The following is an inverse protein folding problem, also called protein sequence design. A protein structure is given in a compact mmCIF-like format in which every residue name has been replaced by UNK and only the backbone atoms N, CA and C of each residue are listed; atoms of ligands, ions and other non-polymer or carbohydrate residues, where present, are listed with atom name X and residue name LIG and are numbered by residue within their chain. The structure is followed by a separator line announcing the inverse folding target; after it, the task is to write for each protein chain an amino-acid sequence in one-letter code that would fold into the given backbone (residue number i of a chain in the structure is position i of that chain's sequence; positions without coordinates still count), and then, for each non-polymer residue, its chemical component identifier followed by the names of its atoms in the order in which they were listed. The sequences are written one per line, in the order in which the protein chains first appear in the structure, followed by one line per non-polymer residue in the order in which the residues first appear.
data_IF_049899237160
#
_entry.id   IF_049899237160
#
_cell.length_a   1.000
_cell.length_b   1.000
_cell.length_c   1.000
_cell.angle_alpha   90.00
_cell.angle_beta   90.00
_cell.angle_gamma   90.00
#
_symmetry.space_group_name_H-M   'P 1'
#
loop_
_entity.id
_entity.type
_entity.pdbx_description
1 polymer ?
#
# COMPACT_ATOMS: atom_id res chain seq x y z
N UNK A 1 -18.38 24.24 -24.99
CA UNK A 1 -17.42 22.60 -25.36
C UNK A 1 -18.02 22.17 -23.82
N UNK A 2 -18.92 20.92 -23.99
CA UNK A 2 -19.36 20.57 -22.56
C UNK A 2 -18.14 19.52 -22.81
N UNK A 3 -17.30 20.25 -21.51
CA UNK A 3 -16.61 18.38 -21.35
C UNK A 3 -16.73 17.47 -20.74
N UNK A 4 -17.16 16.42 -22.08
CA UNK A 4 -17.29 15.27 -21.22
C UNK A 4 -16.36 14.33 -20.39
N UNK A 5 -16.41 14.53 -18.59
CA UNK A 5 -15.20 13.45 -17.89
C UNK A 5 -15.69 11.98 -18.08
N UNK A 6 -14.73 11.26 -18.48
CA UNK A 6 -14.76 9.85 -18.70
C UNK A 6 -15.18 9.39 -17.40
N UNK A 7 -16.49 8.64 -16.88
CA UNK A 7 -16.25 7.86 -16.05
C UNK A 7 -15.90 6.59 -15.51
N UNK A 8 -15.59 6.57 -14.23
CA UNK A 8 -14.49 5.44 -13.68
C UNK A 8 -15.20 4.83 -12.99
N UNK A 9 -15.04 3.62 -12.60
CA UNK A 9 -16.03 2.68 -11.77
C UNK A 9 -14.97 2.96 -10.25
N UNK A 10 -14.20 2.94 -10.46
CA UNK A 10 -13.09 3.23 -9.07
C UNK A 10 -11.88 3.60 -9.83
N UNK A 11 -11.02 4.42 -8.22
CA UNK A 11 -9.39 4.91 -8.15
C UNK A 11 -8.73 4.49 -9.00
N UNK A 12 -8.79 2.75 -8.57
CA UNK A 12 -8.02 1.59 -9.83
C UNK A 12 -7.90 1.79 -11.17
N UNK A 13 -9.21 1.85 -11.77
CA UNK A 13 -9.81 1.99 -13.24
C UNK A 13 -9.01 3.24 -13.70
N UNK A 14 -9.08 4.60 -12.58
CA UNK A 14 -8.41 5.64 -13.04
C UNK A 14 -6.73 5.93 -13.29
N UNK A 15 -6.36 5.26 -12.37
CA UNK A 15 -5.03 4.83 -12.15
C UNK A 15 -4.07 4.22 -13.31
N UNK A 16 -5.10 3.13 -13.90
CA UNK A 16 -4.48 2.13 -14.86
C UNK A 16 -4.72 2.72 -16.26
N UNK A 17 -5.78 3.60 -16.45
CA UNK A 17 -5.99 4.50 -17.95
C UNK A 17 -5.27 5.58 -17.75
N UNK A 18 -5.03 6.15 -16.87
CA UNK A 18 -3.61 7.12 -16.78
C UNK A 18 -2.41 6.93 -16.88
N UNK A 19 -2.09 5.43 -16.38
CA UNK A 19 -1.00 4.52 -16.93
C UNK A 19 -0.93 4.76 -18.10
N UNK A 20 -2.04 4.05 -18.90
CA UNK A 20 -1.77 3.61 -20.30
C UNK A 20 -1.69 5.28 -21.22
N UNK A 21 -2.28 6.26 -20.58
CA UNK A 21 -1.97 7.67 -21.46
C UNK A 21 -0.36 8.23 -21.39
N UNK A 22 -0.32 8.15 -20.31
CA UNK A 22 1.13 8.81 -20.17
C UNK A 22 2.52 8.61 -20.89
N UNK A 23 3.23 8.69 -20.90
CA UNK A 23 4.26 8.44 -21.58
C UNK A 23 5.18 7.57 -20.00
N UNK A 24 5.63 6.65 -20.59
CA UNK A 24 6.33 5.81 -19.73
C UNK A 24 7.73 6.04 -18.72
N UNK A 25 8.06 6.71 -19.17
CA UNK A 25 9.49 7.22 -18.34
C UNK A 25 9.10 8.86 -17.66
N UNK A 26 7.74 9.24 -17.98
CA UNK A 26 7.45 10.79 -17.18
C UNK A 26 7.23 10.01 -15.67
N UNK A 27 7.75 11.00 -15.15
CA UNK A 27 7.80 11.19 -13.52
C UNK A 27 6.61 11.59 -12.95
N UNK A 28 5.94 10.45 -12.35
CA UNK A 28 4.54 10.32 -11.66
C UNK A 28 4.96 11.26 -10.25
N UNK A 29 6.04 10.08 -9.11
CA UNK A 29 6.03 11.01 -8.07
C UNK A 29 7.62 10.96 -7.91
N UNK A 30 7.64 12.27 -6.77
CA UNK A 30 8.93 13.29 -6.77
C UNK A 30 9.31 12.76 -5.20
N UNK A 31 10.45 12.30 -4.91
CA UNK A 31 10.70 12.49 -3.63
C UNK A 31 11.62 13.78 -3.32
N UNK A 32 11.33 14.72 -2.31
CA UNK A 32 11.59 15.57 -1.95
C UNK A 32 12.61 15.86 -1.15
N UNK A 33 13.25 14.47 -0.35
CA UNK A 33 14.76 14.10 0.18
C UNK A 33 15.63 13.92 -0.71
N UNK A 34 14.94 12.83 -1.97
CA UNK A 34 16.18 12.14 -2.72
C UNK A 34 15.98 12.05 -4.28
N UNK A 35 15.98 13.18 -4.61
CA UNK A 35 15.80 13.24 -6.40
C UNK A 35 15.82 12.14 -7.44
N UNK A 36 17.04 11.45 -6.35
CA UNK A 36 17.48 10.10 -7.54
C UNK A 36 16.20 8.93 -7.16
N UNK A 37 15.19 9.24 -5.92
CA UNK A 37 14.35 8.24 -5.71
C UNK A 37 12.75 8.80 -6.38
N UNK A 38 13.12 9.21 -7.97
CA UNK A 38 11.99 9.86 -8.37
C UNK A 38 11.60 8.73 -8.95
N UNK A 39 10.12 8.60 -9.09
CA UNK A 39 9.69 7.44 -9.64
C UNK A 39 8.69 7.90 -11.33
N UNK A 40 8.89 6.88 -12.09
CA UNK A 40 8.19 7.21 -13.59
C UNK A 40 6.47 6.47 -12.97
N UNK A 41 5.82 7.02 -14.31
CA UNK A 41 4.65 5.92 -14.33
C UNK A 41 4.77 4.47 -14.36
N UNK A 42 5.29 3.65 -15.04
CA UNK A 42 5.69 2.73 -15.28
C UNK A 42 6.44 2.19 -14.23
N UNK A 43 7.28 2.63 -13.49
CA UNK A 43 7.95 1.87 -12.42
C UNK A 43 6.77 1.96 -10.77
N UNK A 44 5.74 2.87 -10.69
CA UNK A 44 4.90 2.87 -10.02
C UNK A 44 4.38 1.79 -10.30
N UNK A 45 3.34 2.19 -11.29
CA UNK A 45 2.30 0.76 -12.01
C UNK A 45 2.86 -0.90 -11.59
N UNK A 46 4.29 -1.14 -12.04
CA UNK A 46 5.12 -2.01 -11.26
C UNK A 46 5.02 -2.67 -10.21
N UNK A 47 5.59 -1.09 -9.23
CA UNK A 47 5.62 -1.95 -7.74
C UNK A 47 3.71 -1.78 -7.26
N UNK A 48 3.21 -1.22 -8.01
CA UNK A 48 1.85 -1.44 -7.09
C UNK A 48 1.04 -2.67 -7.49
N UNK A 49 1.45 -3.13 -8.64
CA UNK A 49 0.88 -4.65 -9.05
C UNK A 49 1.90 -5.95 -8.57
N UNK A 50 3.51 -5.24 -8.02
CA UNK A 50 3.98 -6.44 -7.25
C UNK A 50 3.76 -6.33 -5.64
N UNK A 51 2.99 -5.48 -4.84
CA UNK A 51 2.87 -5.10 -3.63
C UNK A 51 1.30 -5.77 -3.71
N UNK A 52 0.52 -5.57 -4.69
CA UNK A 52 -0.72 -6.08 -4.65
C UNK A 52 -1.08 -7.68 -4.84
N UNK A 53 -0.23 -8.23 -5.46
CA UNK A 53 0.16 -9.48 -6.00
C UNK A 53 0.24 -10.15 -4.52
N UNK A 54 1.20 -9.77 -3.72
CA UNK A 54 1.98 -10.22 -2.52
C UNK A 54 0.79 -10.10 -1.63
N UNK A 55 -0.08 -9.06 -1.44
CA UNK A 55 -1.22 -8.60 -0.67
C UNK A 55 -2.65 -9.56 -0.83
N UNK A 56 -2.63 -9.86 -1.97
CA UNK A 56 -3.65 -10.45 -2.47
C UNK A 56 -3.61 -11.98 -1.37
N UNK A 57 -2.92 -12.42 -1.16
CA UNK A 57 -2.85 -13.52 -0.81
C UNK A 57 -2.66 -13.64 0.67
N UNK A 58 -2.98 -12.51 1.45
CA UNK A 58 -2.81 -12.49 2.63
C UNK A 58 -4.57 -12.06 3.26
N UNK A 59 -5.05 -11.35 2.24
CA UNK A 59 -6.04 -10.30 2.96
C UNK A 59 -7.45 -11.15 1.71
N UNK A 60 -8.45 -10.49 1.66
CA UNK A 60 -9.66 -11.39 1.48
C UNK A 60 -10.19 -9.86 1.08
N UNK A 61 -11.32 -9.75 -0.11
CA UNK A 61 -11.85 -8.98 -0.69
C UNK A 61 -13.26 -7.93 0.81
N UNK A 62 -12.43 -6.53 0.97
CA UNK A 62 -12.98 -5.93 2.11
C UNK A 62 -12.31 -5.71 3.32
N UNK A 63 -11.37 -6.70 3.31
CA UNK A 63 -10.38 -6.81 4.88
C UNK A 63 -9.98 -5.09 4.81
N UNK A 64 -9.86 -4.50 6.09
CA UNK A 64 -8.87 -3.19 6.00
C UNK A 64 -7.75 -3.54 6.47
N UNK A 65 -6.86 -2.75 5.89
CA UNK A 65 -5.44 -2.45 6.32
C UNK A 65 -5.08 -1.49 6.97
N UNK A 66 -4.31 -1.17 7.39
CA UNK A 66 -4.08 -0.19 8.49
C UNK A 66 -3.23 0.45 8.14
N UNK A 67 -2.68 1.44 7.76
CA UNK A 67 -1.39 2.25 6.92
C UNK A 67 -1.07 3.61 7.70
N UNK A 68 0.24 3.44 8.43
CA UNK A 68 0.91 4.31 9.26
C UNK A 68 1.99 4.63 8.39
N UNK A 69 2.12 5.84 8.42
CA UNK A 69 3.23 6.91 7.13
C UNK A 69 3.14 8.14 7.00
N UNK A 70 4.38 8.66 7.13
CA UNK A 70 4.22 9.88 6.71
C UNK A 70 4.19 9.45 4.98
N UNK A 71 3.85 11.52 4.34
CA UNK A 71 4.02 11.36 2.94
C UNK A 71 4.75 11.06 2.29
N UNK A 72 5.08 9.68 1.50
CA UNK A 72 6.47 10.14 0.48
C UNK A 72 6.05 8.74 -0.31
N UNK A 73 6.46 7.94 -1.57
CA UNK A 73 5.82 7.31 -3.09
C UNK A 73 5.61 6.25 -2.30
N UNK A 74 6.16 5.49 -1.20
CA UNK A 74 5.50 3.90 -0.86
C UNK A 74 4.28 3.66 -0.24
N UNK A 75 3.93 5.30 0.14
CA UNK A 75 2.31 5.11 1.15
C UNK A 75 1.85 5.40 -0.20
N UNK A 76 1.35 6.12 -1.10
CA UNK A 76 0.73 6.17 -2.18
C UNK A 76 1.15 4.69 -3.08
N UNK A 77 1.77 3.93 -3.23
CA UNK A 77 1.82 2.42 -3.55
C UNK A 77 1.58 1.84 -2.72
N UNK A 78 1.15 1.80 -1.86
CA UNK A 78 0.86 0.43 -0.67
C UNK A 78 -0.60 0.78 -1.08
N UNK A 79 -0.81 2.41 -0.99
CA UNK A 79 -2.68 1.98 -0.90
C UNK A 79 -3.41 2.16 -2.13
N UNK A 80 -2.56 2.31 -3.55
CA UNK A 80 -3.09 2.01 -4.41
C UNK A 80 -3.58 0.22 -4.14
N UNK A 81 -2.13 -0.29 -4.10
CA UNK A 81 -1.83 -1.70 -4.10
C UNK A 81 -2.90 -2.50 -3.00
N UNK A 82 -3.09 -1.85 -2.12
CA UNK A 82 -4.52 -2.52 -0.65
C UNK A 82 -5.35 -2.48 -1.46
N UNK A 83 -5.81 -1.27 -2.38
CA UNK A 83 -7.66 -1.00 -3.32
C UNK A 83 -7.50 -1.76 -4.38
N UNK A 84 -6.33 -2.33 -5.06
CA UNK A 84 -6.36 -3.11 -6.41
C UNK A 84 -5.91 -4.53 -5.65
N UNK A 85 -5.82 -5.52 -4.53
CA UNK A 85 -6.19 -6.25 -3.95
C UNK A 85 -7.32 -6.68 -2.95
N UNK A 86 -8.07 -5.70 -3.10
CA UNK A 86 -9.75 -5.69 -3.06
C UNK A 86 -9.80 -5.51 -1.21
N UNK A 87 -8.78 -4.63 -0.47
CA UNK A 87 -8.60 -4.45 0.29
C UNK A 87 -9.19 -2.91 0.91
N UNK A 88 -9.42 -2.84 2.20
CA UNK A 88 -9.86 -1.03 1.89
C UNK A 88 -8.40 -0.32 2.93
N UNK A 89 -8.16 0.73 2.24
CA UNK A 89 -7.14 1.24 3.12
C UNK A 89 -7.73 2.39 4.51
N UNK A 90 -7.21 1.68 5.51
CA UNK A 90 -6.89 2.89 6.87
C UNK A 90 -6.20 3.71 7.36
N UNK A 91 -5.83 5.07 6.61
CA UNK A 91 -4.53 5.68 6.98
C UNK A 91 -4.86 6.45 8.47
N UNK A 92 -3.45 6.26 8.76
CA UNK A 92 -3.35 6.40 10.40
C UNK A 92 -2.46 7.50 10.47
N UNK A 93 -2.43 8.79 10.92
CA UNK A 93 -1.42 9.73 11.49
C UNK A 93 -0.50 9.36 12.28
N UNK A 94 1.30 10.03 11.86
CA UNK A 94 1.95 9.66 12.88
C UNK A 94 2.38 9.90 13.75
N UNK A 95 1.43 11.62 13.84
CA UNK A 95 1.73 11.48 15.43
C UNK A 95 0.37 11.03 16.07
N UNK A 96 -0.19 10.03 16.20
CA UNK A 96 -0.76 9.09 16.75
C UNK A 96 -0.27 8.95 18.14
N UNK A 97 -0.43 8.69 19.48
CA UNK A 97 0.15 7.80 20.52
C UNK A 97 -0.14 5.99 20.29
N UNK A 98 0.20 5.33 20.99
CA UNK A 98 -0.40 4.28 21.28
C UNK A 98 -1.71 3.81 21.64
N UNK A 99 -2.01 4.68 22.13
CA UNK A 99 -3.62 4.54 22.68
C UNK A 99 -4.93 4.81 21.63
N UNK A 100 -3.97 5.81 20.45
CA UNK A 100 -5.24 6.06 19.59
C UNK A 100 -4.95 4.78 18.65
N UNK A 101 -3.83 4.34 18.13
CA UNK A 101 -3.93 3.04 17.44
C UNK A 101 -4.52 1.74 18.06
N UNK A 102 -4.39 1.61 19.27
CA UNK A 102 -5.41 0.75 19.91
C UNK A 102 -7.02 1.04 19.65
N UNK A 103 -7.27 1.74 19.96
CA UNK A 103 -8.85 2.59 19.31
C UNK A 103 -9.03 1.65 17.64
N UNK A 104 -8.14 2.36 17.23
CA UNK A 104 -8.41 2.30 15.77
C UNK A 104 -8.05 0.99 15.30
N UNK A 105 -7.20 -0.05 15.82
CA UNK A 105 -7.11 -0.92 15.16
C UNK A 105 -8.07 -2.38 15.62
N UNK A 106 -8.68 -2.04 17.01
CA UNK A 106 -10.19 -2.23 17.69
C UNK A 106 -11.24 -2.27 17.13
N UNK A 107 -11.57 -0.75 16.91
CA UNK A 107 -12.67 -0.61 15.41
C UNK A 107 -12.38 -0.87 14.17
N UNK A 108 -11.45 -1.00 13.37
CA UNK A 108 -11.34 -1.32 12.27
C UNK A 108 -11.28 -2.93 11.52
N UNK A 109 -10.36 -3.63 13.08
CA UNK A 109 -9.77 -4.77 12.58
C UNK A 109 -9.37 -5.37 11.64
N UNK A 110 -7.93 -4.88 11.52
CA UNK A 110 -7.13 -4.94 10.34
C UNK A 110 -6.50 -6.31 10.04
N UNK A 111 -6.16 -6.43 9.14
CA UNK A 111 -5.89 -8.15 8.16
C UNK A 111 -4.55 -7.96 8.58
N UNK A 112 -3.90 -6.74 7.83
CA UNK A 112 -2.58 -6.19 7.97
C UNK A 112 -2.08 -4.81 8.66
N UNK A 113 -1.10 -4.61 8.52
CA UNK A 113 -0.63 -3.09 8.83
C UNK A 113 0.37 -3.16 8.15
N UNK A 114 0.63 -1.61 7.70
CA UNK A 114 2.04 -1.54 7.10
C UNK A 114 2.31 0.22 7.72
N UNK A 115 3.57 -0.19 8.26
CA UNK A 115 4.28 1.21 9.05
C UNK A 115 5.77 1.55 8.33
N UNK A 116 6.06 2.95 8.33
CA UNK A 116 6.99 3.56 7.39
C UNK A 116 8.75 2.86 8.23
N UNK A 117 8.64 2.67 9.51
CA UNK A 117 9.53 2.73 9.98
C UNK A 117 9.61 2.18 11.73
N UNK A 118 10.60 2.11 12.32
CA UNK A 118 11.04 1.34 13.72
C UNK A 118 10.11 2.51 14.66
N UNK A 119 9.92 3.28 14.25
CA UNK A 119 9.43 4.67 15.29
C UNK A 119 7.70 4.15 15.46
N UNK A 120 7.07 4.28 13.88
CA UNK A 120 5.69 3.76 13.64
C UNK A 120 5.42 2.31 14.50
N UNK A 121 6.34 1.26 14.02
CA UNK A 121 6.40 -0.01 14.59
C UNK A 121 6.54 -0.02 16.33
N UNK A 122 6.97 0.79 16.78
CA UNK A 122 7.22 0.39 18.28
C UNK A 122 5.77 1.17 18.71
N UNK A 123 5.17 1.89 18.24
CA UNK A 123 3.69 2.83 18.53
C UNK A 123 2.48 1.29 18.84
N UNK A 124 2.89 0.22 17.78
CA UNK A 124 1.82 -0.33 17.38
C UNK A 124 2.43 -1.92 17.81
N UNK A 125 3.26 -2.33 18.36
CA UNK A 125 4.27 -3.47 18.58
C UNK A 125 3.49 -4.18 19.46
N UNK A 126 3.37 -4.20 20.63
CA UNK A 126 2.43 -4.81 21.93
C UNK A 126 0.96 -4.85 21.21
N UNK A 127 0.45 -4.34 20.67
CA UNK A 127 -0.90 -3.85 20.36
C UNK A 127 -1.15 -5.23 18.87
N UNK A 128 -0.35 -5.54 17.91
CA UNK A 128 -0.70 -5.92 17.02
C UNK A 128 0.12 -7.74 17.39
N UNK A 129 1.05 -7.88 18.53
CA UNK A 129 0.99 -9.50 19.52
C UNK A 129 -0.27 -9.88 20.29
N UNK A 130 -1.21 -8.93 20.44
CA UNK A 130 -2.60 -9.37 21.21
C UNK A 130 -3.66 -9.32 20.17
N UNK A 131 -3.57 -9.09 18.53
CA UNK A 131 -4.36 -8.62 17.86
C UNK A 131 -4.22 -9.88 16.88
N UNK A 132 -5.47 -10.75 16.99
CA UNK A 132 -5.30 -12.19 15.77
C UNK A 132 -5.82 -11.78 14.84
N UNK A 133 -6.56 -10.71 14.47
CA UNK A 133 -7.10 -10.82 13.68
C UNK A 133 -5.86 -10.14 12.26
N UNK A 134 -4.43 -9.63 12.75
CA UNK A 134 -3.53 -9.06 12.18
C UNK A 134 -2.45 -9.99 11.80
N UNK A 135 -2.37 -10.96 10.38
CA UNK A 135 -1.93 -11.89 9.40
C UNK A 135 -0.80 -11.48 9.52
N UNK A 136 -0.27 -10.15 9.08
CA UNK A 136 0.98 -9.70 8.58
C UNK A 136 1.54 -8.34 8.53
N UNK A 137 2.55 -7.71 8.79
CA UNK A 137 3.19 -6.55 9.05
C UNK A 137 3.96 -5.96 8.10
N UNK A 138 4.03 -5.12 7.23
CA UNK A 138 4.41 -3.99 5.80
C UNK A 138 5.71 -3.68 6.44
N UNK A 139 6.86 -3.47 6.13
CA UNK A 139 7.87 -2.19 6.51
C UNK A 139 8.03 -1.57 5.29
N UNK A 140 8.35 -0.30 5.48
CA UNK A 140 8.59 0.67 4.30
C UNK A 140 10.69 0.86 4.00
N UNK A 141 10.90 0.69 5.65
CA UNK A 141 12.12 0.58 5.38
C UNK A 141 12.55 -0.67 6.32
N UNK A 142 13.94 -1.13 6.13
CA UNK A 142 14.65 -2.09 7.11
C UNK A 142 14.64 -1.43 8.39
N UNK A 143 14.20 -2.33 8.80
CA UNK A 143 14.17 -2.82 10.41
C UNK A 143 15.32 -3.20 10.97
N UNK A 144 16.00 -2.33 12.48
CA UNK A 144 16.89 -2.72 13.09
C UNK A 144 16.91 -4.17 13.59
N UNK A 145 16.02 -4.73 14.53
CA UNK A 145 15.81 -6.11 14.93
C UNK A 145 14.88 -6.26 15.15
N UNK A 146 14.73 -7.63 14.12
CA UNK A 146 13.46 -8.59 14.02
C UNK A 146 13.31 -9.56 13.42
N UNK A 147 13.01 -10.46 14.04
CA UNK A 147 12.94 -11.80 13.24
C UNK A 147 12.16 -12.14 12.57
N UNK A 148 12.57 -12.82 11.23
CA UNK A 148 12.12 -12.08 10.09
C UNK A 148 10.37 -12.64 9.42
N UNK A 149 10.23 -14.07 10.24
CA UNK A 149 8.42 -14.61 10.01
C UNK A 149 7.48 -13.94 9.89
N UNK A 150 7.25 -12.82 11.05
CA UNK A 150 5.94 -12.29 10.48
C UNK A 150 6.24 -10.84 10.00
N UNK A 151 6.94 -10.60 9.52
CA UNK A 151 7.50 -9.02 8.91
C UNK A 151 7.83 -9.31 7.83
N UNK A 152 7.22 -8.26 6.76
CA UNK A 152 7.69 -8.35 5.62
C UNK A 152 8.10 -7.21 4.77
N UNK A 153 9.54 -6.68 4.60
CA UNK A 153 9.85 -5.64 3.64
C UNK A 153 9.51 -5.09 2.49
N UNK A 154 8.58 -4.06 2.54
CA UNK A 154 7.94 -4.12 1.25
C UNK A 154 9.21 -3.91 0.18
N UNK A 155 10.54 -3.10 0.22
CA UNK A 155 10.95 -3.10 -0.93
C UNK A 155 11.32 -4.72 -1.91
N UNK A 156 11.85 -5.63 -0.97
CA UNK A 156 12.01 -7.29 -1.08
C UNK A 156 10.02 -7.65 -2.16
N UNK A 157 10.00 -6.40 -1.94
CA UNK A 157 8.29 -6.93 -2.84
C UNK A 157 8.42 -6.30 -4.34
N UNK A 158 8.14 -4.84 -4.23
CA UNK A 158 8.09 -3.88 -5.21
C UNK A 158 9.50 -3.68 -5.89
N UNK A 159 10.30 -4.46 -5.67
CA UNK A 159 11.68 -4.20 -6.93
C UNK A 159 11.47 -5.87 -7.11
N UNK A 160 10.62 -6.51 -7.40
CA UNK A 160 10.96 -7.83 -8.33
C UNK A 160 10.74 -8.17 -9.46
N UNK A 161 11.63 -8.17 -10.11
CA UNK A 161 11.71 -8.65 -11.58
C UNK A 161 10.57 -9.24 -12.51
N UNK A 162 9.81 -9.78 -11.64
CA UNK A 162 9.15 -10.69 -12.30
C UNK A 162 7.91 -10.87 -12.42
N UNK A 163 7.45 -9.71 -12.81
CA UNK A 163 6.33 -9.76 -12.56
C UNK A 163 5.95 -9.35 -14.38
N UNK A 164 5.43 -9.71 -15.55
CA UNK A 164 5.19 -9.73 -16.88
C UNK A 164 3.96 -8.95 -16.53
N UNK A 165 4.14 -7.73 -17.25
CA UNK A 165 3.24 -6.87 -17.71
C UNK A 165 2.04 -7.07 -17.77
N UNK A 166 1.31 -7.93 -18.44
CA UNK A 166 0.50 -8.91 -19.50
C UNK A 166 -0.26 -9.61 -17.78
N UNK A 167 0.15 -9.79 -16.64
CA UNK A 167 -0.58 -10.54 -15.62
C UNK A 167 -1.96 -9.69 -15.88
N UNK A 168 -3.33 -10.08 -15.68
CA UNK A 168 -4.43 -10.19 -15.94
C UNK A 168 -4.75 -10.29 -14.15
N UNK A 169 -4.53 -9.10 -12.85
CA UNK A 169 -4.87 -9.61 -11.75
C UNK A 169 -5.90 -9.61 -12.17
N UNK A 170 -6.70 -10.87 -11.69
CA UNK A 170 -8.22 -10.57 -11.57
C UNK A 170 -8.80 -9.71 -10.21
N UNK A 171 -8.79 -8.43 -11.12
CA UNK A 171 -8.74 -6.83 -10.33
C UNK A 171 -10.27 -7.03 -9.67
N UNK A 172 -10.39 -8.11 -8.12
CA UNK A 172 -11.31 -7.72 -7.96
C UNK A 172 -11.15 -6.40 -6.63
N UNK A 173 -10.64 -5.28 -7.40
CA UNK A 173 -11.23 -3.59 -6.92
C UNK A 173 -12.74 -3.19 -6.66
N UNK A 174 -12.73 -3.76 -5.71
CA UNK A 174 -14.19 -3.18 -5.01
C UNK A 174 -14.88 -1.70 -5.56
N UNK A 175 -16.02 -2.29 -6.54
CA UNK A 175 -16.45 -0.99 -6.45
C UNK A 175 -17.15 -0.48 -5.29
N UNK A 176 -16.57 0.64 -5.53
CA UNK A 176 -17.42 1.64 -4.28
C UNK A 176 -19.24 2.03 -4.68
N UNK A 177 -20.13 1.21 -4.31
CA UNK A 177 -21.44 1.68 -4.78
C UNK A 177 -21.39 2.73 -4.06
#
# INVERSE_FOLDING_TARGET
MIMRFKKYNNLIDLFFDECAKQPSDKIFLTSLKDPNKNLSWREVKLKVLNLAKSISNIIQKGDRCLLISENRPEWMISDLAIMLAGGITVPAYITYVSRDYEYIINDCTPSIILVSNDEQFNKVKSICERTPSIKKIFFFEKLSEINESAYINIENLINKKSINENIKIDLKAQRTD
#
